data_IF_532459427851
#
_entry.id   IF_532459427851
#
_cell.length_a   1.000
_cell.length_b   1.000
_cell.length_c   1.000
_cell.angle_alpha   90.00
_cell.angle_beta   90.00
_cell.angle_gamma   90.00
#
_symmetry.space_group_name_H-M   'P 1'
#
loop_
_entity.id
_entity.type
_entity.pdbx_description
1 polymer ?
#
# COMPACT_ATOMS: atom_id res chain seq x y z
N UNK A 1 29.17 -8.66 31.63
CA UNK A 1 29.27 -8.98 30.46
C UNK A 1 29.49 -7.39 29.57
N UNK A 2 30.72 -6.52 29.79
CA UNK A 2 30.45 -5.21 29.52
C UNK A 2 30.95 -5.12 27.80
N UNK A 3 30.01 -4.95 27.15
CA UNK A 3 29.86 -4.54 25.70
C UNK A 3 31.26 -3.42 25.44
N UNK A 4 32.44 -3.96 24.38
CA UNK A 4 32.98 -3.14 24.56
C UNK A 4 32.56 -2.47 23.25
N UNK A 5 32.30 -0.94 23.38
CA UNK A 5 31.65 -0.06 22.40
C UNK A 5 32.87 1.16 21.79
N UNK A 6 33.73 0.46 21.70
CA UNK A 6 34.96 1.49 21.24
C UNK A 6 34.86 0.80 19.74
N UNK A 7 34.34 0.28 19.31
CA UNK A 7 34.43 -0.17 18.18
C UNK A 7 33.04 0.05 16.99
N UNK A 8 31.94 1.17 17.92
CA UNK A 8 31.28 1.70 16.92
C UNK A 8 31.94 3.37 16.14
N UNK A 9 31.69 2.80 14.85
CA UNK A 9 31.66 4.18 14.18
C UNK A 9 31.20 5.24 14.08
N UNK A 10 31.96 6.87 14.30
CA UNK A 10 30.95 7.77 14.88
C UNK A 10 30.25 7.99 13.11
N UNK A 11 28.95 8.07 13.87
CA UNK A 11 27.69 8.38 12.69
C UNK A 11 27.45 10.02 13.32
N UNK A 12 27.79 10.70 11.77
CA UNK A 12 28.04 12.23 11.83
C UNK A 12 26.43 12.46 11.48
N UNK A 13 25.69 12.96 12.61
CA UNK A 13 24.27 13.24 12.27
C UNK A 13 23.97 14.65 11.21
N UNK A 14 23.70 14.40 10.18
CA UNK A 14 22.91 15.63 9.47
C UNK A 14 21.71 16.21 9.60
N UNK A 15 21.38 17.35 8.88
CA UNK A 15 20.37 17.73 9.12
C UNK A 15 19.01 16.92 9.14
N UNK A 16 17.72 16.85 10.19
CA UNK A 16 16.74 16.33 10.50
C UNK A 16 15.86 16.20 9.10
N UNK A 17 15.64 15.06 8.08
CA UNK A 17 15.03 14.54 7.15
C UNK A 17 13.68 14.44 7.99
N UNK A 18 12.56 14.55 7.42
CA UNK A 18 11.51 14.13 7.62
C UNK A 18 10.19 13.53 6.75
N UNK A 19 10.53 12.05 6.29
CA UNK A 19 9.46 11.54 5.33
C UNK A 19 8.08 11.56 6.01
N UNK A 20 7.05 11.87 4.73
CA UNK A 20 5.69 11.75 5.09
C UNK A 20 5.65 10.76 4.01
N UNK A 21 5.07 9.82 4.51
CA UNK A 21 4.28 8.68 3.29
C UNK A 21 2.86 8.60 3.58
N UNK A 22 2.19 8.16 2.82
CA UNK A 22 0.91 7.80 2.52
C UNK A 22 0.73 6.86 1.66
N UNK A 23 -0.21 6.13 1.48
CA UNK A 23 -0.48 5.20 0.51
C UNK A 23 -0.55 5.91 -0.48
N UNK A 24 -1.00 6.74 -0.83
CA UNK A 24 -1.58 7.54 -2.34
C UNK A 24 -3.18 6.96 -1.95
N UNK A 25 -4.21 7.65 -2.63
CA UNK A 25 -5.81 7.78 -3.63
C UNK A 25 -5.61 7.17 -5.20
N UNK A 26 -6.74 7.07 -5.61
CA UNK A 26 -6.54 7.07 -6.73
C UNK A 26 -6.71 8.13 -7.68
N UNK A 27 -5.78 8.35 -8.67
CA UNK A 27 -5.94 9.87 -9.51
C UNK A 27 -7.55 10.20 -9.84
N UNK A 28 -8.29 9.33 -10.06
CA UNK A 28 -9.90 9.28 -10.20
C UNK A 28 -11.24 8.34 -9.89
N UNK A 29 -12.23 9.33 -9.92
CA UNK A 29 -13.33 8.33 -9.09
C UNK A 29 -14.05 7.16 -10.24
N UNK A 30 -13.19 7.32 -11.79
CA UNK A 30 -13.63 6.41 -12.73
C UNK A 30 -13.23 4.91 -12.10
N UNK A 31 -13.55 3.72 -13.03
CA UNK A 31 -13.56 2.45 -12.85
C UNK A 31 -12.15 1.72 -12.98
N UNK A 32 -11.59 1.95 -13.76
CA UNK A 32 -10.03 2.02 -13.97
C UNK A 32 -9.14 2.70 -13.39
N UNK A 33 -8.98 3.85 -13.04
CA UNK A 33 -8.02 4.39 -11.80
C UNK A 33 -8.88 3.90 -10.52
N UNK A 34 -9.68 3.05 -10.47
CA UNK A 34 -9.72 2.54 -8.78
C UNK A 34 -9.47 1.37 -9.17
N UNK A 35 -10.10 0.95 -9.84
CA UNK A 35 -9.33 -0.93 -10.43
C UNK A 35 -7.66 -0.72 -10.25
N UNK A 36 -6.77 0.12 -10.98
CA UNK A 36 -5.28 0.50 -11.14
C UNK A 36 -5.07 0.13 -9.51
N UNK A 37 -5.40 1.25 -8.56
CA UNK A 37 -4.92 1.58 -7.21
C UNK A 37 -5.16 0.39 -6.56
N UNK A 38 -6.35 -0.20 -6.34
CA UNK A 38 -6.73 -1.38 -5.55
C UNK A 38 -5.94 -3.14 -5.91
N UNK A 39 -5.48 -2.72 -7.10
CA UNK A 39 -4.34 -3.66 -7.55
C UNK A 39 -3.08 -3.82 -7.51
N UNK A 40 -2.62 -2.64 -7.11
CA UNK A 40 -0.94 -2.37 -6.87
C UNK A 40 -1.27 -2.34 -5.56
N UNK A 41 -2.21 -1.15 -4.48
CA UNK A 41 -2.34 -1.71 -2.70
C UNK A 41 -2.02 -3.16 -2.50
N UNK A 42 -3.44 -3.94 -3.60
CA UNK A 42 -3.74 -5.21 -2.62
C UNK A 42 -2.45 -6.57 -3.38
N UNK A 43 -1.65 -6.17 -4.34
CA UNK A 43 -0.32 -7.15 -4.76
C UNK A 43 0.50 -7.16 -3.70
N UNK A 44 0.47 -5.94 -2.80
CA UNK A 44 1.53 -6.21 -2.00
C UNK A 44 1.59 -7.09 -0.54
N UNK A 45 2.30 -8.16 -0.64
CA UNK A 45 2.88 -9.45 0.34
C UNK A 45 2.56 -8.82 1.70
N UNK A 46 2.70 -7.54 1.90
CA UNK A 46 2.86 -7.58 3.37
C UNK A 46 1.48 -6.98 4.10
N UNK A 47 0.46 -6.73 2.91
CA UNK A 47 -0.96 -6.43 3.48
C UNK A 47 -1.46 -8.16 3.61
N UNK A 48 -1.05 -9.31 3.01
CA UNK A 48 -2.30 -10.13 2.22
C UNK A 48 -1.15 -11.67 2.56
N UNK A 49 -1.60 -12.72 3.63
CA UNK A 49 -1.19 -13.83 4.05
C UNK A 49 -0.98 -15.03 3.59
N UNK A 50 -1.55 -15.10 2.11
CA UNK A 50 -2.29 -15.97 1.30
C UNK A 50 -1.29 -16.47 0.72
N UNK A 51 -1.24 -17.53 0.05
CA UNK A 51 -0.66 -18.25 -0.56
C UNK A 51 -0.53 -17.71 -2.52
N UNK A 52 0.41 -17.25 -2.74
CA UNK A 52 0.31 -16.27 -3.97
C UNK A 52 -0.84 -16.49 -5.24
N UNK A 53 -0.84 -17.64 -5.39
CA UNK A 53 -1.15 -18.28 -6.86
C UNK A 53 -2.79 -17.95 -6.18
N UNK A 54 -3.12 -18.59 -4.98
CA UNK A 54 -4.44 -18.30 -4.35
C UNK A 54 -4.98 -16.86 -4.61
N UNK A 55 -3.90 -15.86 -3.63
CA UNK A 55 -4.34 -15.16 -3.79
C UNK A 55 -4.49 -13.99 -5.09
N UNK A 56 -3.39 -14.26 -6.23
CA UNK A 56 -3.77 -13.83 -7.18
C UNK A 56 -5.00 -13.95 -8.16
N UNK A 57 -5.53 -14.84 -7.84
CA UNK A 57 -6.86 -15.52 -8.59
C UNK A 57 -8.35 -14.65 -7.86
N UNK A 58 -8.18 -14.70 -6.40
CA UNK A 58 -9.16 -14.03 -5.78
C UNK A 58 -9.43 -12.57 -6.16
N UNK A 59 -7.83 -11.66 -5.95
CA UNK A 59 -7.49 -10.58 -6.64
C UNK A 59 -8.24 -10.38 -8.00
N UNK A 60 -7.80 -11.13 -8.87
CA UNK A 60 -8.14 -10.35 -10.01
C UNK A 60 -8.88 -11.12 -10.26
N UNK A 61 -10.04 -11.81 -10.25
CA UNK A 61 -11.27 -12.41 -10.48
C UNK A 61 -12.48 -11.88 -9.62
N UNK A 62 -12.13 -11.86 -8.73
CA UNK A 62 -13.02 -11.73 -7.26
C UNK A 62 -13.23 -10.05 -7.02
N UNK A 63 -12.14 -9.85 -6.82
CA UNK A 63 -11.82 -8.53 -5.84
C UNK A 63 -12.05 -7.25 -6.92
N UNK A 64 -10.89 -7.41 -7.96
CA UNK A 64 -10.84 -6.30 -9.16
C UNK A 64 -12.44 -6.07 -10.11
N UNK A 65 -13.16 -7.29 -9.91
CA UNK A 65 -14.29 -7.65 -10.88
C UNK A 65 -15.56 -6.88 -9.94
N UNK A 66 -15.78 -7.15 -9.05
CA UNK A 66 -16.66 -6.81 -8.02
C UNK A 66 -16.74 -5.18 -6.96
N UNK A 67 -15.28 -5.43 -6.57
CA UNK A 67 -15.26 -4.08 -5.61
C UNK A 67 -14.98 -2.63 -6.10
N UNK A 68 -14.63 -2.46 -7.47
CA UNK A 68 -14.92 -1.09 -7.79
C UNK A 68 -16.17 -0.56 -7.63
N UNK A 69 -16.91 -1.77 -7.90
CA UNK A 69 -18.69 -1.28 -8.27
C UNK A 69 -19.29 -0.74 -7.02
N UNK A 70 -18.80 -1.19 -5.72
CA UNK A 70 -19.23 -1.04 -4.46
C UNK A 70 -18.60 -0.10 -4.21
N UNK A 71 -17.07 0.15 -4.08
CA UNK A 71 -16.08 1.63 -3.51
C UNK A 71 -16.26 2.72 -4.23
N UNK A 72 -17.19 2.49 -5.97
CA UNK A 72 -16.82 3.76 -6.55
C UNK A 72 -18.17 4.48 -5.73
N UNK A 73 -19.06 3.97 -5.56
CA UNK A 73 -20.34 5.15 -4.94
C UNK A 73 -19.82 5.39 -3.17
N UNK A 74 -18.82 4.85 -2.91
CA UNK A 74 -18.73 5.24 -1.63
C UNK A 74 -17.61 6.55 -1.12
N UNK A 75 -16.57 6.08 -2.72
CA UNK A 75 -15.46 7.47 -2.52
C UNK A 75 -16.34 8.47 -3.23
N UNK A 76 -17.51 7.86 -3.98
CA UNK A 76 -18.21 10.37 -4.93
C UNK A 76 -18.73 10.26 -3.64
N UNK A 77 -18.97 9.69 -2.54
CA UNK A 77 -20.22 10.30 -1.59
C UNK A 77 -19.11 10.65 -0.62
N UNK A 78 -17.62 10.88 -0.63
CA UNK A 78 -16.76 11.25 0.29
C UNK A 78 -16.56 12.42 -0.19
N UNK A 79 -16.37 12.55 -1.31
CA UNK A 79 -15.64 14.06 -2.41
C UNK A 79 -16.64 14.68 -3.09
N UNK A 80 -18.17 14.84 -2.14
CA UNK A 80 -19.14 15.79 -2.51
C UNK A 80 -19.04 16.69 -1.40
#
# INVERSE_FOLDING_TARGET
>A
MLENTENHPKVEFGKTGVLIVNLGTPDGTDFWSIRRYLKEFLSDRRVIDINRYLWWLILNLIILTFRPKKTGKAYKEIWN
#
